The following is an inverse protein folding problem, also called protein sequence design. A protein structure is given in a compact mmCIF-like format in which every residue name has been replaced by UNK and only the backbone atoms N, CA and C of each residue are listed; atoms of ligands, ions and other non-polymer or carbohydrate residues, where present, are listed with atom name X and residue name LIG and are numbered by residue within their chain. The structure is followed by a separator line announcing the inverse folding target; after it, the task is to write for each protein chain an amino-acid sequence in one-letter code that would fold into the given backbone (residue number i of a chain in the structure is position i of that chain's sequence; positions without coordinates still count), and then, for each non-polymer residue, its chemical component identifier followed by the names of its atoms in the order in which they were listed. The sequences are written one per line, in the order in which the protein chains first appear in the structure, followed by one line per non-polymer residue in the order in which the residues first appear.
data_IF_361476843788
#
_entry.id   IF_361476843788
#
_cell.length_a   1.000
_cell.length_b   1.000
_cell.length_c   1.000
_cell.angle_alpha   90.00
_cell.angle_beta   90.00
_cell.angle_gamma   90.00
#
_symmetry.space_group_name_H-M   'P 1'
#
loop_
_entity.id
_entity.type
_entity.pdbx_description
1 polymer ?
#
# COMPACT_ATOMS: atom_id res chain seq x y z
N UNK A 1 -5.64 11.74 -25.95
CA UNK A 1 -6.16 10.94 -24.82
C UNK A 1 -7.14 11.07 -23.84
N UNK A 2 -8.03 10.57 -23.90
CA UNK A 2 -9.30 10.61 -23.02
C UNK A 2 -8.89 9.54 -21.82
N UNK A 3 -9.00 10.28 -20.71
CA UNK A 3 -8.82 9.23 -19.13
C UNK A 3 -10.14 8.79 -19.51
N UNK A 4 -10.70 8.06 -19.73
CA UNK A 4 -12.01 7.50 -19.67
C UNK A 4 -11.76 6.37 -18.41
N UNK A 5 -11.22 7.01 -16.92
CA UNK A 5 -11.62 6.08 -16.04
C UNK A 5 -12.91 5.61 -15.47
N UNK A 6 -13.38 4.61 -16.07
CA UNK A 6 -14.36 3.72 -16.16
C UNK A 6 -13.70 2.72 -15.23
N UNK A 7 -13.83 2.64 -13.53
CA UNK A 7 -13.47 2.20 -12.79
C UNK A 7 -13.95 0.75 -12.43
N UNK A 8 -14.09 0.01 -13.08
CA UNK A 8 -13.98 -1.38 -12.75
C UNK A 8 -13.64 -1.74 -12.07
N UNK A 9 -14.26 -1.41 -10.56
CA UNK A 9 -13.76 -2.49 -9.51
C UNK A 9 -15.04 -3.20 -9.27
N UNK A 10 -14.13 -4.62 -9.22
CA UNK A 10 -14.99 -5.99 -8.73
C UNK A 10 -15.24 -5.53 -7.48
N UNK A 11 -16.25 -5.49 -6.59
CA UNK A 11 -17.10 -4.79 -5.90
C UNK A 11 -16.76 -5.64 -4.68
N UNK A 12 -16.32 -5.20 -3.35
CA UNK A 12 -15.85 -6.15 -2.16
C UNK A 12 -17.17 -6.90 -1.62
N UNK A 13 -16.30 -8.36 -1.56
CA UNK A 13 -17.57 -9.16 -0.72
C UNK A 13 -18.62 -8.41 0.37
N UNK A 14 -18.01 -7.46 0.66
CA UNK A 14 -19.45 -6.38 1.88
C UNK A 14 -20.28 -6.04 0.46
N UNK A 15 -19.89 -5.99 -0.39
CA UNK A 15 -21.38 -5.68 -1.48
C UNK A 15 -22.18 -6.38 -1.27
N UNK A 16 -22.32 -7.51 -0.87
CA UNK A 16 -23.58 -8.58 -1.12
C UNK A 16 -24.63 -8.80 -0.18
N UNK A 17 -24.03 -8.49 1.12
CA UNK A 17 -24.75 -8.60 2.36
C UNK A 17 -25.80 -7.64 2.49
N UNK A 18 -26.35 -6.70 2.04
CA UNK A 18 -27.36 -5.59 2.29
C UNK A 18 -27.74 -4.52 1.72
N UNK A 19 -27.61 -4.54 0.10
CA UNK A 19 -28.05 -3.76 -0.73
C UNK A 19 -29.49 -3.68 -1.24
N UNK A 20 -29.78 -2.58 -1.17
CA UNK A 20 -30.90 -1.99 -1.20
C UNK A 20 -31.03 -0.96 -2.60
N UNK A 21 -30.04 -0.61 -3.21
CA UNK A 21 -29.67 -0.11 -5.01
C UNK A 21 -28.33 -0.05 -5.27
N UNK A 22 -28.71 -0.51 -6.49
CA UNK A 22 -27.09 -1.05 -7.73
C UNK A 22 -27.07 0.34 -8.49
N UNK A 23 -27.88 1.56 -8.36
CA UNK A 23 -27.97 2.66 -9.39
C UNK A 23 -27.42 4.18 -8.26
N UNK A 24 -26.60 5.10 -9.12
CA UNK A 24 -25.85 6.42 -9.00
C UNK A 24 -27.45 7.28 -8.56
N UNK A 25 -28.00 7.03 -6.79
CA UNK A 25 -28.91 8.41 -6.70
C UNK A 25 -28.76 9.97 -7.02
N UNK A 26 -27.77 10.33 -6.85
CA UNK A 26 -27.74 12.08 -6.58
C UNK A 26 -26.02 11.77 -7.91
N UNK A 27 -26.84 12.86 -8.31
CA UNK A 27 -26.27 13.41 -10.04
C UNK A 27 -25.87 14.59 -10.27
N UNK A 28 -25.44 15.57 -11.14
CA UNK A 28 -25.68 17.12 -11.21
C UNK A 28 -26.52 17.19 -12.31
N UNK A 29 -27.26 17.95 -12.68
CA UNK A 29 -28.40 18.02 -13.95
C UNK A 29 -27.09 18.07 -14.80
N UNK A 30 -27.76 18.55 -16.05
CA UNK A 30 -27.45 18.11 -17.57
C UNK A 30 -26.55 19.61 -17.39
N UNK A 31 -27.12 20.95 -17.53
CA UNK A 31 -26.54 22.01 -16.85
C UNK A 31 -25.35 21.90 -16.04
N UNK A 32 -25.15 21.23 -14.49
CA UNK A 32 -24.51 21.30 -14.13
C UNK A 32 -23.00 20.26 -14.00
N UNK A 33 -23.34 19.45 -14.78
CA UNK A 33 -22.73 18.17 -15.21
C UNK A 33 -21.90 19.09 -16.61
N UNK A 34 -21.95 19.98 -17.32
CA UNK A 34 -21.49 20.88 -18.15
C UNK A 34 -20.41 21.55 -17.70
N UNK A 35 -20.88 22.36 -16.69
CA UNK A 35 -19.78 23.32 -16.25
C UNK A 35 -19.08 22.61 -15.39
N UNK A 36 -19.05 21.53 -14.53
CA UNK A 36 -17.95 20.64 -13.78
C UNK A 36 -17.10 20.12 -14.97
N UNK A 37 -17.47 19.45 -16.03
CA UNK A 37 -16.17 19.10 -17.09
C UNK A 37 -15.39 20.22 -17.39
N UNK A 38 -16.21 21.25 -17.83
CA UNK A 38 -15.53 22.60 -18.31
C UNK A 38 -14.51 23.05 -17.19
N UNK A 39 -14.61 22.90 -15.96
CA UNK A 39 -14.01 23.41 -15.14
C UNK A 39 -13.00 22.49 -14.67
N UNK A 40 -13.16 20.76 -15.04
CA UNK A 40 -12.37 19.69 -14.95
C UNK A 40 -11.05 20.07 -16.10
N UNK A 41 -11.38 20.17 -16.89
CA UNK A 41 -10.70 20.76 -18.34
C UNK A 41 -9.79 21.66 -18.13
N UNK A 42 -10.10 22.64 -17.39
CA UNK A 42 -9.41 23.93 -17.22
C UNK A 42 -8.37 23.90 -16.01
N UNK A 43 -9.00 23.33 -15.04
CA UNK A 43 -7.76 22.53 -14.31
C UNK A 43 -6.67 21.82 -14.05
N UNK A 44 -7.16 20.92 -15.39
CA UNK A 44 -6.18 19.94 -15.63
C UNK A 44 -5.72 20.59 -16.48
N UNK A 45 -5.60 21.40 -17.74
CA UNK A 45 -4.94 22.14 -18.57
C UNK A 45 -3.70 23.11 -17.67
N UNK A 46 -4.31 23.92 -16.82
CA UNK A 46 -3.45 25.10 -16.32
C UNK A 46 -2.57 24.80 -15.18
N UNK A 47 -3.10 23.85 -14.18
CA UNK A 47 -3.16 23.65 -12.53
C UNK A 47 -2.28 22.15 -12.33
N UNK A 48 -2.83 21.11 -12.92
CA UNK A 48 -2.14 19.65 -12.59
C UNK A 48 -1.43 19.93 -13.90
N UNK A 49 -1.02 20.00 -15.23
CA UNK A 49 -0.11 20.32 -15.82
C UNK A 49 0.93 20.85 -15.46
N UNK A 50 0.93 21.70 -14.41
CA UNK A 50 2.00 22.74 -14.31
C UNK A 50 3.32 22.00 -13.80
N UNK A 51 4.40 22.83 -13.91
CA UNK A 51 5.88 22.23 -13.48
C UNK A 51 5.78 21.80 -12.16
N UNK A 52 5.30 22.89 -11.18
CA UNK A 52 5.27 23.00 -10.18
C UNK A 52 4.34 21.75 -9.43
N UNK A 53 3.56 21.36 -10.13
CA UNK A 53 2.77 20.28 -9.21
C UNK A 53 3.34 18.50 -9.82
N UNK A 54 4.30 18.46 -11.43
CA UNK A 54 5.15 17.62 -11.75
C UNK A 54 5.80 17.46 -10.94
N UNK A 55 6.64 18.46 -10.63
CA UNK A 55 7.95 18.34 -9.47
C UNK A 55 7.58 17.52 -7.95
N UNK A 56 6.71 18.17 -7.49
CA UNK A 56 5.39 17.24 -6.06
C UNK A 56 5.16 16.28 -6.61
N UNK A 57 4.81 16.01 -7.56
CA UNK A 57 4.24 14.47 -7.94
C UNK A 57 5.26 13.94 -8.15
N UNK A 58 6.61 14.06 -8.86
CA UNK A 58 7.28 13.33 -8.96
C UNK A 58 7.86 13.04 -7.20
N UNK A 59 8.52 13.84 -6.62
CA UNK A 59 8.92 13.96 -5.65
C UNK A 59 8.24 13.11 -4.63
N UNK A 60 6.90 13.27 -4.35
CA UNK A 60 6.23 12.51 -3.51
C UNK A 60 6.24 10.80 -4.52
N UNK A 61 6.07 10.73 -5.02
CA UNK A 61 6.47 9.04 -5.84
C UNK A 61 7.54 8.74 -5.23
N UNK A 62 8.77 9.08 -5.71
CA UNK A 62 10.12 8.97 -4.88
C UNK A 62 10.59 8.26 -3.95
N UNK A 63 9.77 9.51 -2.55
CA UNK A 63 9.83 9.44 -1.29
C UNK A 63 9.17 7.92 -1.04
N UNK A 64 8.27 8.04 -1.33
CA UNK A 64 7.24 6.76 -0.95
C UNK A 64 7.62 5.39 -1.35
N UNK A 65 7.83 5.69 -2.80
CA UNK A 65 8.64 4.38 -3.53
C UNK A 65 9.55 3.44 -2.26
N UNK A 66 10.88 4.63 -1.81
CA UNK A 66 11.84 4.07 -1.29
C UNK A 66 11.54 4.21 0.14
N UNK A 67 10.85 4.75 0.80
CA UNK A 67 10.35 4.53 2.13
C UNK A 67 9.35 2.94 2.20
N UNK A 68 9.06 2.46 1.12
CA UNK A 68 8.43 1.31 1.16
C UNK A 68 9.33 0.44 0.95
N UNK A 69 10.39 0.39 -0.22
CA UNK A 69 10.99 -0.50 -0.39
C UNK A 69 12.30 -0.89 0.69
N UNK A 70 12.51 0.64 1.69
CA UNK A 70 13.89 0.28 3.11
C UNK A 70 12.72 -0.57 3.78
N UNK A 71 11.40 -0.30 3.82
CA UNK A 71 10.56 -0.95 5.06
C UNK A 71 10.36 -2.68 4.83
N UNK A 72 10.30 -2.87 3.58
CA UNK A 72 9.90 -4.28 2.86
C UNK A 72 11.64 -4.68 3.39
N UNK A 73 12.34 -4.29 2.67
CA UNK A 73 13.81 -4.89 3.26
C UNK A 73 14.20 -5.16 4.09
N UNK A 74 13.73 -4.45 5.23
CA UNK A 74 14.38 -4.09 6.50
C UNK A 74 12.98 -3.67 7.87
N UNK A 75 11.81 -4.47 7.86
CA UNK A 75 11.02 -4.37 8.42
C UNK A 75 11.20 -3.89 10.06
N UNK A 76 12.42 -4.10 10.61
CA UNK A 76 12.89 -3.93 12.08
C UNK A 76 12.98 -2.14 11.81
N UNK A 77 12.98 -1.21 10.87
CA UNK A 77 12.99 -0.08 10.40
C UNK A 77 11.37 0.77 10.55
N UNK A 78 10.06 -0.45 10.85
CA UNK A 78 9.25 0.51 10.97
C UNK A 78 9.00 0.88 12.59
N UNK A 79 8.39 1.19 13.35
CA UNK A 79 7.46 1.92 14.45
C UNK A 79 6.96 0.31 15.18
N UNK A 80 7.46 0.60 16.30
CA UNK A 80 7.35 -0.56 17.07
C UNK A 80 5.49 -1.10 17.11
N UNK A 81 4.86 0.42 17.31
CA UNK A 81 3.66 -0.50 16.91
C UNK A 81 2.96 -0.97 15.74
N UNK A 82 3.70 -0.46 15.04
CA UNK A 82 3.34 -1.50 13.23
C UNK A 82 3.81 -2.84 13.17
N UNK A 83 5.26 -2.88 14.19
CA UNK A 83 5.72 -4.45 14.52
C UNK A 83 4.71 -5.31 15.41
N UNK A 84 4.14 -4.47 16.10
CA UNK A 84 3.16 -5.26 17.32
C UNK A 84 2.01 -5.73 16.57
N UNK A 85 1.36 -4.70 15.86
CA UNK A 85 0.38 -5.58 14.88
C UNK A 85 0.69 -6.69 14.10
N UNK A 86 1.67 -6.16 13.25
CA UNK A 86 2.24 -7.30 12.54
C UNK A 86 2.42 -8.67 13.21
N UNK A 87 2.89 -8.63 14.29
CA UNK A 87 3.37 -10.03 15.13
C UNK A 87 1.33 -10.66 15.44
N UNK A 88 0.90 -9.52 16.20
CA UNK A 88 -0.58 -9.70 16.35
C UNK A 88 -1.75 -10.78 14.96
N UNK A 89 -1.09 -10.11 14.31
CA UNK A 89 -2.23 -11.10 12.70
C UNK A 89 -1.06 -11.97 12.54
N UNK A 90 -0.05 -12.08 12.38
CA UNK A 90 0.48 -13.36 11.80
C UNK A 90 0.03 -14.22 12.82
N UNK A 91 0.19 -14.19 14.23
CA UNK A 91 -0.47 -15.09 15.18
C UNK A 91 -1.77 -15.46 15.05
N UNK A 92 -2.57 -14.84 14.63
CA UNK A 92 -4.08 -15.49 14.21
C UNK A 92 -4.23 -16.59 13.02
N UNK A 93 -2.81 -16.32 12.47
CA UNK A 93 -3.07 -17.25 11.05
C UNK A 93 -1.91 -18.65 11.24
N UNK A 94 -0.99 -18.23 11.91
CA UNK A 94 -0.01 -19.49 12.01
C UNK A 94 1.32 -19.31 13.37
N UNK A 95 0.99 -20.26 13.93
CA UNK A 95 1.92 -20.72 14.89
C UNK A 95 3.42 -20.15 15.09
N UNK A 96 3.77 -20.54 13.70
CA UNK A 96 5.56 -20.27 13.54
C UNK A 96 5.30 -18.52 13.50
N UNK A 97 5.18 -17.68 14.31
CA UNK A 97 5.52 -16.32 14.40
C UNK A 97 7.21 -16.14 15.36
N UNK A 98 7.33 -14.89 14.69
CA UNK A 98 8.75 -14.37 15.02
C UNK A 98 8.01 -12.67 15.77
N UNK A 99 8.89 -12.59 16.77
CA UNK A 99 8.90 -11.16 17.06
C UNK A 99 10.43 -10.44 16.99
N UNK A 100 10.00 -9.51 15.89
CA UNK A 100 10.70 -8.65 14.93
C UNK A 100 11.73 -7.90 15.69
N UNK A 101 11.65 -7.75 17.45
CA UNK A 101 12.24 -6.88 18.13
C UNK A 101 13.21 -7.55 19.04
N UNK A 102 12.13 -8.76 19.51
CA UNK A 102 12.84 -9.18 20.84
C UNK A 102 13.46 -11.20 19.81
N UNK A 103 13.35 -11.25 19.07
CA UNK A 103 13.83 -12.82 18.35
C UNK A 103 15.42 -12.82 18.15
N UNK A 104 15.90 -13.90 17.88
CA UNK A 104 17.17 -14.11 17.76
C UNK A 104 17.30 -13.45 15.81
N UNK A 105 18.41 -12.43 16.44
CA UNK A 105 18.55 -11.90 14.99
C UNK A 105 18.83 -12.92 13.84
N UNK A 106 19.50 -14.14 13.60
CA UNK A 106 19.26 -15.14 12.81
C UNK A 106 17.93 -15.78 12.24
N UNK A 107 17.57 -15.93 13.32
CA UNK A 107 15.93 -16.47 13.00
C UNK A 107 15.71 -15.66 12.48
N UNK A 108 15.13 -14.43 12.80
CA UNK A 108 14.71 -12.91 12.23
C UNK A 108 14.82 -12.30 10.82
N UNK A 109 16.20 -12.87 10.74
CA UNK A 109 16.74 -12.63 9.16
C UNK A 109 16.50 -13.65 8.11
N UNK A 110 16.71 -14.70 8.14
CA UNK A 110 16.21 -15.91 7.81
C UNK A 110 14.57 -16.45 7.48
N UNK A 111 13.63 -15.94 8.61
CA UNK A 111 11.99 -15.53 7.78
C UNK A 111 12.05 -14.50 7.25
N UNK A 112 12.38 -13.20 7.57
CA UNK A 112 12.44 -11.96 6.67
C UNK A 112 12.77 -12.23 4.88
N UNK A 113 13.75 -13.22 4.81
CA UNK A 113 14.49 -13.74 3.46
C UNK A 113 12.97 -14.22 2.69
N UNK A 114 12.82 -15.62 3.68
CA UNK A 114 11.57 -16.09 3.61
C UNK A 114 10.20 -15.34 2.99
N UNK A 115 9.60 -14.71 3.84
CA UNK A 115 8.94 -13.81 4.03
C UNK A 115 9.00 -12.84 2.23
N UNK A 116 9.76 -12.27 2.32
CA UNK A 116 10.06 -11.68 1.60
C UNK A 116 10.33 -12.31 -0.28
N UNK A 117 11.59 -12.84 -0.14
CA UNK A 117 11.96 -13.48 -1.13
C UNK A 117 11.49 -14.93 -1.84
N UNK A 118 10.88 -15.60 -1.33
CA UNK A 118 10.22 -16.81 -1.38
C UNK A 118 9.34 -16.89 -2.92
N UNK A 119 9.88 -17.55 -3.71
CA UNK A 119 9.14 -17.80 -4.94
C UNK A 119 7.86 -18.73 -4.64
N UNK A 120 7.05 -17.88 -5.58
CA UNK A 120 5.21 -18.09 -5.22
C UNK A 120 4.66 -18.50 -5.74
N UNK A 121 5.61 -19.50 -6.99
CA UNK A 121 5.04 -20.43 -8.07
C UNK A 121 6.29 -21.72 -8.27
N UNK A 122 5.68 -22.81 -7.99
CA UNK A 122 6.52 -24.00 -8.58
C UNK A 122 6.51 -24.09 -9.78
N UNK A 123 7.55 -24.22 -10.74
CA UNK A 123 7.51 -24.68 -12.34
C UNK A 123 5.83 -25.71 -12.44
N UNK A 124 5.78 -26.38 -11.49
CA UNK A 124 4.48 -27.48 -11.64
C UNK A 124 2.98 -27.47 -10.48
N UNK A 125 2.69 -26.30 -10.54
CA UNK A 125 1.56 -25.52 -9.87
C UNK A 125 0.84 -26.72 -8.77
N UNK A 126 1.73 -27.18 -7.87
CA UNK A 126 0.93 -27.62 -6.98
C UNK A 126 1.34 -26.77 -5.58
N UNK A 127 -0.14 -27.45 -5.07
CA UNK A 127 -0.95 -26.54 -3.87
C UNK A 127 0.27 -26.93 -2.34
N UNK A 128 1.78 -26.36 -2.58
CA UNK A 128 2.45 -26.50 -1.10
C UNK A 128 1.97 -25.97 0.15
N UNK A 129 1.29 -26.29 1.32
CA UNK A 129 0.44 -25.88 2.49
C UNK A 129 1.64 -24.62 3.35
N UNK A 130 3.05 -25.01 2.97
CA UNK A 130 4.26 -23.92 3.36
C UNK A 130 4.25 -22.60 2.44
N UNK A 131 4.00 -22.95 1.03
CA UNK A 131 4.36 -22.02 0.42
C UNK A 131 2.67 -20.43 0.52
N UNK A 132 1.64 -21.18 0.65
CA UNK A 132 0.41 -20.79 1.28
C UNK A 132 0.58 -20.21 2.81
N UNK A 133 1.39 -20.01 3.49
CA UNK A 133 1.60 -19.85 4.54
C UNK A 133 2.64 -18.36 4.68
N UNK A 134 3.33 -18.51 3.75
CA UNK A 134 4.80 -17.11 3.51
C UNK A 134 4.17 -16.01 2.60
N UNK A 135 2.84 -16.72 1.74
CA UNK A 135 2.28 -15.91 1.23
C UNK A 135 1.02 -14.67 1.74
N UNK A 136 0.78 -15.56 2.67
CA UNK A 136 -0.17 -14.64 3.86
C UNK A 136 0.67 -14.07 4.79
N UNK A 137 1.79 -14.46 4.88
CA UNK A 137 2.74 -13.71 5.99
C UNK A 137 3.21 -12.87 5.27
N UNK A 138 3.50 -12.51 4.17
CA UNK A 138 4.02 -11.12 3.21
C UNK A 138 2.52 -10.46 2.57
N UNK A 139 1.37 -10.87 2.38
CA UNK A 139 0.34 -10.03 2.54
C UNK A 139 0.12 -9.02 3.96
N UNK A 140 0.02 -9.59 4.61
CA UNK A 140 0.07 -9.11 6.18
C UNK A 140 1.40 -8.18 6.28
N UNK A 141 2.35 -8.51 6.11
CA UNK A 141 3.44 -7.91 5.80
C UNK A 141 3.21 -6.47 5.03
N UNK A 142 2.96 -6.67 4.02
CA UNK A 142 2.74 -5.33 3.22
C UNK A 142 1.76 -4.58 3.00
N UNK A 143 0.47 -5.43 3.60
CA UNK A 143 -0.89 -4.42 4.60
C UNK A 143 -0.30 -3.27 5.35
N UNK A 144 0.61 -4.09 6.32
CA UNK A 144 1.03 -3.22 7.78
C UNK A 144 1.54 -2.08 7.34
N UNK A 145 2.50 -2.16 6.33
CA UNK A 145 3.10 -1.34 5.77
C UNK A 145 2.88 0.14 4.76
N UNK A 146 1.61 -0.60 4.24
CA UNK A 146 0.80 0.59 3.12
C UNK A 146 -0.41 1.13 3.88
N UNK A 147 -0.52 0.11 5.79
CA UNK A 147 -1.67 1.21 6.25
C UNK A 147 -0.51 1.92 7.32
N UNK A 148 0.52 1.99 7.86
CA UNK A 148 1.53 2.80 7.75
C UNK A 148 1.82 4.15 7.18
N UNK A 149 2.14 3.41 6.09
CA UNK A 149 2.85 4.97 4.66
C UNK A 149 1.39 5.90 5.01
N UNK A 150 0.33 5.40 4.60
CA UNK A 150 -1.14 5.94 4.10
C UNK A 150 -1.09 6.76 5.36
N UNK A 151 -1.17 6.57 6.39
CA UNK A 151 -1.71 7.09 7.84
C UNK A 151 -0.46 7.99 7.90
N UNK A 152 0.49 8.29 6.84
CA UNK A 152 1.71 9.68 7.44
C UNK A 152 1.04 10.69 6.90
N UNK A 153 1.34 12.04 7.36
CA UNK A 153 1.39 13.66 7.01
C UNK A 153 2.55 13.53 5.90
N UNK A 154 2.78 14.69 4.38
CA UNK A 154 3.19 14.91 4.22
C UNK A 154 4.92 15.36 4.47
N UNK A 155 4.55 16.09 5.68
CA UNK A 155 5.71 16.64 6.17
C UNK A 155 6.18 15.43 7.34
N UNK A 156 5.80 14.15 7.28
CA UNK A 156 6.20 13.42 7.98
C UNK A 156 7.27 12.05 7.49
N UNK A 157 6.68 12.13 5.72
CA UNK A 157 7.05 11.48 5.28
C UNK A 157 8.27 11.72 4.51
N UNK A 158 8.21 12.86 4.20
CA UNK A 158 9.71 13.91 3.88
C UNK A 158 10.73 13.89 5.08
N UNK A 159 10.48 13.67 6.10
CA UNK A 159 11.06 14.01 7.14
C UNK A 159 11.63 12.67 8.07
N UNK A 160 10.90 12.08 7.55
CA UNK A 160 11.18 10.13 7.23
C UNK A 160 12.25 9.86 6.89
N UNK A 161 12.12 10.35 4.98
CA UNK A 161 13.03 9.83 4.16
C UNK A 161 14.67 10.49 4.21
N UNK A 162 14.30 11.51 5.28
CA UNK A 162 15.50 12.83 5.03
C UNK A 162 16.59 11.92 6.18
N UNK A 163 16.00 11.26 7.31
CA UNK A 163 16.25 10.50 8.46
C UNK A 163 16.99 9.37 7.47
N UNK A 164 16.69 8.94 6.44
CA UNK A 164 16.69 7.36 6.37
C UNK A 164 18.02 7.25 5.39
N UNK A 165 18.18 8.30 4.85
CA UNK A 165 18.75 8.26 3.64
C UNK A 165 19.73 9.63 3.27
N UNK A 166 19.09 10.62 4.06
CA UNK A 166 20.63 11.90 3.98
C UNK A 166 20.99 11.98 5.23
N UNK A 167 22.61 11.23 5.32
CA UNK A 167 23.31 11.51 6.49
C UNK A 167 23.46 13.05 6.42
N UNK A 168 23.53 13.59 7.99
CA UNK A 168 24.44 15.00 7.53
C UNK A 168 25.69 14.85 7.85
#
# INVERSE_FOLDING_TARGET
MVFNGTRNLSPCPIYNENHRIDKKLIDFSATGKFRVEYLEKIISKKVVNSHEVARFDDKAKRIITKLFEVYYKNPKLLPDGTLIRIYKEIKKVSDNVIDFRNGDPKLISREMDSICFAELFDKQGNENKELSEFLVKRKILVRNITDYLAGMTDNFATNEYNRLFESK
#
